data_IF_624629892214
#
_entry.id   IF_624629892214
#
_cell.length_a   1.000
_cell.length_b   1.000
_cell.length_c   1.000
_cell.angle_alpha   90.00
_cell.angle_beta   90.00
_cell.angle_gamma   90.00
#
_symmetry.space_group_name_H-M   'P 1'
#
loop_
_entity.id
_entity.type
_entity.pdbx_description
1 polymer ?
#
# COMPACT_ATOMS: atom_id res chain seq x y z
N UNK A 1 -53.91 12.97 11.83
CA UNK A 1 -52.62 12.81 11.02
C UNK A 1 -52.44 13.21 10.02
N UNK A 2 -51.75 14.04 9.04
CA UNK A 2 -51.54 14.06 7.56
C UNK A 2 -50.17 13.19 6.90
N UNK A 3 -50.98 12.12 6.13
CA UNK A 3 -49.89 12.12 5.12
C UNK A 3 -48.30 12.82 5.01
N UNK A 4 -47.17 12.25 5.24
CA UNK A 4 -45.85 12.66 4.76
C UNK A 4 -45.97 11.79 3.45
N UNK A 5 -45.78 13.46 2.22
CA UNK A 5 -45.37 13.28 0.87
C UNK A 5 -43.86 12.64 0.79
N UNK A 6 -43.62 11.33 -0.02
CA UNK A 6 -42.12 10.90 -0.22
C UNK A 6 -41.64 11.86 -0.76
N UNK A 7 -40.66 12.33 -0.47
CA UNK A 7 -39.22 13.40 -0.57
C UNK A 7 -38.84 12.67 -2.11
N UNK A 8 -38.67 13.05 -2.86
CA UNK A 8 -38.00 12.52 -4.11
C UNK A 8 -36.64 12.88 -3.87
N UNK A 9 -35.91 11.60 -4.07
CA UNK A 9 -33.90 11.80 -3.59
C UNK A 9 -33.80 12.29 -5.13
N UNK A 10 -33.23 13.52 -5.28
CA UNK A 10 -32.75 14.56 -5.55
C UNK A 10 -30.83 14.20 -5.62
N UNK A 11 -29.85 13.65 -6.53
CA UNK A 11 -28.72 13.87 -5.94
C UNK A 11 -28.32 15.20 -6.45
N UNK A 12 -28.34 16.05 -5.82
CA UNK A 12 -27.64 17.27 -5.89
C UNK A 12 -26.35 16.87 -5.69
N UNK A 13 -25.39 17.36 -7.34
CA UNK A 13 -23.58 17.38 -6.82
C UNK A 13 -23.42 18.53 -6.26
N UNK A 14 -23.33 18.57 -5.05
CA UNK A 14 -22.10 19.62 -4.39
C UNK A 14 -21.19 19.98 -5.16
N UNK A 15 -21.77 21.10 -5.59
CA UNK A 15 -20.28 21.55 -6.08
C UNK A 15 -19.33 22.35 -5.56
N UNK A 16 -18.18 22.10 -5.26
CA UNK A 16 -16.62 22.81 -4.52
C UNK A 16 -16.12 22.96 -5.45
N UNK A 17 -16.46 24.00 -6.55
CA UNK A 17 -15.32 24.09 -7.37
C UNK A 17 -15.35 25.77 -7.88
N UNK A 18 -15.45 26.55 -6.93
CA UNK A 18 -15.49 28.18 -7.29
C UNK A 18 -14.33 28.76 -6.08
N UNK A 19 -13.01 28.62 -5.59
CA UNK A 19 -12.28 29.28 -4.95
C UNK A 19 -11.18 28.91 -5.83
N UNK A 20 -10.78 29.57 -6.72
CA UNK A 20 -9.57 29.60 -7.56
C UNK A 20 -8.60 30.60 -6.89
N UNK A 21 -8.22 30.74 -6.01
CA UNK A 21 -6.94 31.40 -4.72
C UNK A 21 -5.96 31.18 -6.32
N UNK A 22 -5.61 32.24 -6.53
CA UNK A 22 -4.27 32.28 -7.44
C UNK A 22 -3.12 30.83 -7.35
N UNK A 23 -2.62 30.59 -8.28
CA UNK A 23 -1.68 29.03 -8.00
C UNK A 23 -0.37 29.90 -7.40
N UNK A 24 -0.11 29.82 -6.17
CA UNK A 24 1.24 29.88 -5.95
C UNK A 24 2.15 28.80 -7.03
N UNK A 25 3.17 29.93 -7.92
CA UNK A 25 3.80 28.98 -8.41
C UNK A 25 4.88 27.81 -8.01
N UNK A 26 4.19 26.87 -8.63
CA UNK A 26 4.58 25.29 -7.71
C UNK A 26 6.08 25.73 -7.85
N UNK A 27 6.66 25.16 -7.07
CA UNK A 27 8.03 25.18 -6.95
C UNK A 27 8.80 23.86 -7.80
N UNK A 28 10.08 24.00 -8.35
CA UNK A 28 10.63 22.98 -9.42
C UNK A 28 10.47 22.00 -8.52
N UNK A 29 10.83 21.80 -7.16
CA UNK A 29 11.36 20.84 -6.21
C UNK A 29 10.14 19.76 -6.20
N UNK A 30 8.59 21.03 -5.77
CA UNK A 30 7.54 20.12 -5.41
C UNK A 30 7.35 19.10 -6.89
N UNK A 31 7.41 19.54 -8.11
CA UNK A 31 7.45 19.13 -9.57
C UNK A 31 8.07 18.13 -9.72
N UNK A 32 9.58 17.52 -9.23
CA UNK A 32 10.39 16.78 -9.35
C UNK A 32 9.89 15.59 -8.27
N UNK A 33 9.24 16.23 -6.85
CA UNK A 33 8.64 14.86 -5.79
C UNK A 33 7.53 14.33 -6.51
N UNK A 34 6.75 15.00 -7.58
CA UNK A 34 5.29 14.06 -8.56
C UNK A 34 5.80 13.17 -9.31
N UNK A 35 6.98 13.71 -10.22
CA UNK A 35 7.46 13.16 -11.13
C UNK A 35 8.35 11.96 -10.65
N UNK A 36 8.95 12.33 -9.65
CA UNK A 36 9.78 11.06 -9.03
C UNK A 36 8.67 9.55 -8.47
N UNK A 37 7.66 9.86 -8.07
CA UNK A 37 6.76 9.60 -7.85
C UNK A 37 5.59 8.73 -8.95
N UNK A 38 5.18 9.08 -10.52
CA UNK A 38 5.44 9.15 -11.46
C UNK A 38 6.41 7.72 -12.10
N UNK A 39 7.82 8.77 -12.26
CA UNK A 39 8.51 7.32 -12.48
C UNK A 39 9.18 5.84 -12.02
N UNK A 40 8.55 5.98 -10.37
CA UNK A 40 8.70 4.90 -9.85
C UNK A 40 7.42 3.91 -10.28
N UNK A 41 6.29 4.78 -10.33
CA UNK A 41 5.06 3.83 -10.96
C UNK A 41 5.60 3.18 -12.44
N UNK A 42 5.66 3.85 -12.97
CA UNK A 42 5.95 3.66 -14.59
C UNK A 42 7.16 2.43 -14.29
N UNK A 43 8.17 2.68 -13.45
CA UNK A 43 9.17 1.87 -13.31
C UNK A 43 8.69 -0.01 -13.27
N UNK A 44 7.37 0.63 -12.06
CA UNK A 44 7.12 -0.99 -11.55
C UNK A 44 6.39 -1.42 -12.99
N UNK A 45 5.03 -0.86 -13.65
CA UNK A 45 4.65 -1.21 -14.58
C UNK A 45 5.45 -2.06 -15.74
N UNK A 46 6.68 -1.31 -15.89
CA UNK A 46 7.66 -1.51 -17.11
C UNK A 46 8.29 -2.47 -16.25
N UNK A 47 8.63 -2.84 -15.36
CA UNK A 47 9.86 -3.14 -14.70
C UNK A 47 10.66 -4.59 -14.93
N UNK A 48 9.61 -5.47 -15.69
CA UNK A 48 10.48 -6.80 -16.50
C UNK A 48 10.98 -6.47 -18.04
N UNK A 49 10.88 -5.58 -18.18
CA UNK A 49 11.09 -4.60 -19.81
C UNK A 49 12.42 -3.78 -19.65
N UNK A 50 12.52 -3.05 -18.06
CA UNK A 50 13.06 -2.08 -18.19
C UNK A 50 14.57 -2.99 -17.92
N UNK A 51 14.21 -4.02 -16.93
CA UNK A 51 15.40 -4.73 -16.54
C UNK A 51 16.64 -5.45 -17.26
N UNK A 52 15.34 -6.22 -18.60
CA UNK A 52 15.90 -6.84 -19.45
C UNK A 52 16.53 -5.98 -20.64
N UNK A 53 16.13 -4.78 -20.64
CA UNK A 53 16.78 -4.02 -21.75
C UNK A 53 18.04 -3.55 -21.23
N UNK A 54 18.37 -3.17 -19.88
CA UNK A 54 18.95 -2.17 -18.83
C UNK A 54 20.28 -3.56 -19.14
N UNK A 55 19.96 -4.84 -18.61
CA UNK A 55 20.77 -5.60 -18.79
C UNK A 55 21.79 -6.01 -19.97
N UNK A 56 21.03 -5.95 -21.16
CA UNK A 56 21.36 -6.20 -22.42
C UNK A 56 22.29 -4.50 -22.90
N UNK A 57 21.79 -3.91 -22.50
CA UNK A 57 23.34 -2.83 -22.21
C UNK A 57 24.32 -2.84 -21.53
N UNK A 58 24.32 -4.05 -20.06
CA UNK A 58 25.41 -4.06 -19.46
C UNK A 58 24.87 -2.67 -18.30
N UNK A 59 24.06 -2.37 -17.88
CA UNK A 59 23.83 -1.34 -17.08
C UNK A 59 22.42 -1.75 -15.75
N UNK A 60 22.31 -3.06 -15.83
CA UNK A 60 21.34 -3.44 -14.95
C UNK A 60 20.75 -2.58 -13.72
N UNK A 61 21.97 -2.34 -13.05
CA UNK A 61 21.62 -1.43 -11.58
C UNK A 61 20.62 -0.05 -11.80
N UNK A 62 20.67 0.08 -13.30
CA UNK A 62 19.82 1.44 -13.38
C UNK A 62 18.45 1.00 -13.38
N UNK A 63 18.27 -0.41 -13.63
CA UNK A 63 16.84 -0.35 -12.80
C UNK A 63 16.03 -0.17 -11.60
N UNK A 64 16.94 0.15 -10.89
CA UNK A 64 16.69 0.23 -9.58
C UNK A 64 17.30 1.95 -9.42
N UNK A 65 17.45 2.73 -10.50
CA UNK A 65 17.25 4.42 -10.22
C UNK A 65 16.10 5.01 -9.64
N UNK A 66 14.92 4.31 -10.13
CA UNK A 66 13.65 5.85 -9.86
C UNK A 66 13.72 5.30 -7.73
N UNK A 67 14.08 4.11 -7.42
CA UNK A 67 14.00 4.20 -6.04
C UNK A 67 15.22 4.53 -5.24
N UNK A 68 16.51 4.59 -6.19
CA UNK A 68 17.53 5.31 -5.60
C UNK A 68 17.09 6.88 -5.44
N UNK A 69 16.32 7.68 -6.20
CA UNK A 69 16.05 8.81 -6.30
C UNK A 69 14.51 9.31 -4.80
N UNK A 70 14.01 8.01 -5.26
CA UNK A 70 13.20 8.26 -3.44
C UNK A 70 13.77 8.57 -2.66
N UNK A 71 15.08 7.50 -2.22
CA UNK A 71 15.51 7.04 -0.87
C UNK A 71 16.51 8.73 -0.98
N UNK A 72 17.02 9.23 -2.21
CA UNK A 72 17.65 10.92 -2.33
C UNK A 72 16.35 11.77 -1.59
N UNK A 73 15.25 11.41 -2.23
CA UNK A 73 14.08 12.95 -1.57
C UNK A 73 13.87 12.76 -0.31
N UNK A 74 13.78 11.85 0.17
CA UNK A 74 13.39 10.64 1.63
C UNK A 74 15.19 11.48 2.48
N UNK A 75 15.72 11.52 1.89
CA UNK A 75 16.83 11.77 3.31
C UNK A 75 16.65 13.50 2.80
N UNK A 76 16.39 14.06 1.54
CA UNK A 76 16.34 15.37 2.19
C UNK A 76 15.50 16.06 2.84
N UNK A 77 14.72 15.21 2.81
CA UNK A 77 13.10 15.87 3.56
C UNK A 77 13.25 15.68 5.02
N UNK A 78 13.65 14.61 5.52
CA UNK A 78 14.52 14.70 6.75
C UNK A 78 15.69 15.38 7.03
N UNK A 79 16.65 16.07 6.52
CA UNK A 79 17.24 17.11 6.42
C UNK A 79 17.27 18.26 6.52
N UNK A 80 15.93 18.90 5.83
CA UNK A 80 15.62 20.07 5.41
C UNK A 80 14.53 19.76 6.89
N UNK A 81 13.79 19.12 6.59
CA UNK A 81 12.86 19.04 8.33
C UNK A 81 12.68 18.37 9.18
N UNK A 82 13.74 18.15 10.40
CA UNK A 82 13.55 17.29 11.03
C UNK A 82 12.77 17.54 12.25
N UNK A 83 12.08 16.79 12.87
CA UNK A 83 10.90 16.20 13.59
C UNK A 83 11.13 15.24 14.87
N UNK A 84 10.96 15.44 15.58
CA UNK A 84 11.15 14.21 16.78
C UNK A 84 10.08 13.25 16.40
N UNK A 85 9.10 13.36 15.71
CA UNK A 85 8.67 12.04 15.08
C UNK A 85 9.77 11.22 13.81
N UNK A 86 10.95 11.91 13.84
CA UNK A 86 12.00 11.05 12.78
C UNK A 86 12.87 10.59 13.81
N UNK A 87 13.24 11.34 14.76
CA UNK A 87 13.87 10.54 16.13
C UNK A 87 13.50 9.57 16.94
N UNK A 88 12.03 9.21 16.95
CA UNK A 88 11.38 8.04 17.49
C UNK A 88 11.11 7.01 16.26
N UNK A 89 10.87 7.58 15.36
CA UNK A 89 10.84 6.24 14.42
C UNK A 89 12.58 5.78 13.99
N UNK A 90 13.48 6.17 14.24
CA UNK A 90 14.77 5.81 14.10
C UNK A 90 15.20 5.16 15.10
N UNK A 91 14.69 5.22 16.33
CA UNK A 91 15.04 4.61 17.50
C UNK A 91 14.07 3.36 17.74
N UNK A 92 13.15 3.32 17.00
CA UNK A 92 11.93 2.30 17.22
C UNK A 92 12.84 1.31 15.89
N UNK A 93 13.20 1.97 14.75
CA UNK A 93 13.75 1.11 14.02
C UNK A 93 15.36 0.47 14.43
N UNK A 94 15.71 1.14 15.06
CA UNK A 94 17.02 0.68 15.89
C UNK A 94 16.98 -0.72 16.60
N UNK A 95 15.84 0.19 17.61
CA UNK A 95 15.38 -1.33 18.29
C UNK A 95 15.08 -2.47 17.14
N UNK A 96 14.70 -2.44 16.72
CA UNK A 96 14.00 -3.85 16.07
C UNK A 96 15.19 -4.03 15.16
N UNK A 97 15.91 -3.53 14.75
CA UNK A 97 16.95 -3.94 14.03
C UNK A 97 18.47 -4.94 14.94
N UNK A 98 17.97 -4.35 15.96
CA UNK A 98 19.17 -5.18 17.42
C UNK A 98 18.15 -6.40 17.95
N UNK A 99 16.68 -6.53 17.28
CA UNK A 99 16.08 -7.50 17.54
C UNK A 99 16.77 -8.93 15.92
N UNK A 100 16.51 -8.23 14.85
CA UNK A 100 16.90 -8.90 13.48
C UNK A 100 18.18 -9.50 14.23
N UNK A 101 19.47 -8.77 13.83
CA UNK A 101 20.53 -9.09 14.60
C UNK A 101 20.86 -10.23 15.40
N UNK A 102 19.59 -10.22 16.88
CA UNK A 102 19.82 -10.97 17.94
C UNK A 102 19.62 -12.71 17.42
N UNK A 103 18.47 -12.16 16.73
CA UNK A 103 17.77 -13.70 15.48
C UNK A 103 18.47 -14.30 14.52
N UNK A 104 19.79 -13.62 14.14
CA UNK A 104 21.10 -14.23 13.20
C UNK A 104 20.05 -13.69 11.35
N UNK A 105 19.50 -12.99 11.50
CA UNK A 105 19.57 -12.12 10.71
C UNK A 105 20.32 -10.98 10.35
N UNK A 106 20.94 -11.13 9.11
CA UNK A 106 22.01 -10.11 8.68
C UNK A 106 21.96 -8.43 8.58
N UNK A 107 23.08 -7.79 8.65
CA UNK A 107 22.43 -6.38 8.70
C UNK A 107 22.27 -6.11 7.13
N UNK A 108 22.92 -6.64 5.82
CA UNK A 108 22.52 -6.78 4.57
C UNK A 108 20.87 -6.74 4.52
N UNK A 109 20.19 -7.89 5.16
CA UNK A 109 18.88 -7.90 5.15
C UNK A 109 18.10 -6.64 5.49
N UNK A 110 18.55 -6.45 7.02
CA UNK A 110 17.80 -5.33 7.50
C UNK A 110 17.90 -4.23 6.25
N UNK A 111 19.20 -3.79 5.75
CA UNK A 111 19.10 -2.54 4.87
C UNK A 111 18.21 -3.00 3.52
N UNK A 112 18.24 -3.94 3.10
CA UNK A 112 17.38 -4.03 1.95
C UNK A 112 16.10 -4.34 2.22
N UNK A 113 15.41 -4.52 3.85
CA UNK A 113 14.22 -3.94 4.12
C UNK A 113 13.80 -3.18 3.92
N UNK A 114 14.58 -1.96 4.59
CA UNK A 114 14.44 -0.55 4.74
C UNK A 114 14.39 0.02 3.10
N UNK A 115 15.19 -0.78 2.39
CA UNK A 115 15.23 0.06 1.12
C UNK A 115 13.95 -0.96 0.43
N UNK A 116 13.39 -1.84 0.51
CA UNK A 116 12.16 -2.57 0.58
C UNK A 116 10.84 -1.60 0.84
N UNK A 117 10.90 -0.93 1.75
CA UNK A 117 9.58 -0.09 2.21
C UNK A 117 10.40 1.32 2.10
N UNK A 118 10.86 1.58 1.69
CA UNK A 118 11.61 2.79 1.39
C UNK A 118 10.90 4.29 0.35
N UNK A 119 10.16 3.18 -0.68
CA UNK A 119 8.86 4.23 -1.35
C UNK A 119 7.94 4.74 -0.50
N UNK A 120 7.24 3.81 0.29
CA UNK A 120 6.08 4.33 1.10
C UNK A 120 6.63 5.40 1.98
N UNK A 121 7.89 5.18 2.70
CA UNK A 121 8.17 6.30 3.35
C UNK A 121 8.64 7.50 2.35
N UNK A 122 8.95 7.09 1.10
CA UNK A 122 8.92 8.71 0.23
C UNK A 122 7.88 9.22 -0.03
N UNK A 123 6.98 8.47 -0.18
CA UNK A 123 5.10 8.62 -0.28
C UNK A 123 4.85 9.85 0.78
N UNK A 124 5.05 9.08 2.08
CA UNK A 124 4.62 9.42 3.32
C UNK A 124 5.28 10.80 3.47
N UNK A 125 6.07 11.32 3.49
CA UNK A 125 7.09 12.73 3.38
C UNK A 125 6.60 13.62 2.50
N UNK A 126 6.01 13.55 1.38
CA UNK A 126 5.41 14.39 0.31
C UNK A 126 4.67 15.03 0.60
N UNK A 127 5.53 16.83 -0.18
CA UNK A 127 5.14 18.01 0.84
C UNK A 127 3.59 18.03 -0.15
N UNK A 128 2.89 18.54 0.38
CA UNK A 128 1.25 19.15 0.19
C UNK A 128 1.28 19.18 -1.64
N UNK A 129 1.78 20.60 -1.79
CA UNK A 129 1.51 20.67 -3.43
C UNK A 129 2.27 20.09 -4.31
N UNK A 130 2.76 18.81 -4.14
CA UNK A 130 3.12 17.61 -4.80
C UNK A 130 1.68 17.05 -4.91
N UNK A 131 1.22 16.83 -3.63
CA UNK A 131 -0.11 15.69 -3.77
C UNK A 131 -0.87 16.56 -4.54
N UNK A 132 -1.15 17.75 -4.65
CA UNK A 132 -2.00 18.63 -5.23
C UNK A 132 -1.60 18.08 -6.78
N UNK A 133 0.03 18.19 -7.58
CA UNK A 133 0.39 18.21 -8.56
C UNK A 133 0.32 16.86 -9.26
N UNK A 134 -0.02 15.38 -8.36
CA UNK A 134 -0.43 14.62 -8.57
C UNK A 134 -1.30 14.14 -8.80
N UNK A 135 -2.84 15.36 -8.06
CA UNK A 135 -3.91 15.36 -8.01
C UNK A 135 -4.54 15.91 -9.61
N UNK A 136 -3.25 16.60 -9.92
CA UNK A 136 -3.47 17.66 -11.27
C UNK A 136 -4.13 16.44 -13.07
N UNK A 137 -4.79 17.50 -13.58
CA UNK A 137 -4.87 16.80 -15.12
C UNK A 137 -4.00 16.17 -15.69
N UNK A 138 -2.87 16.89 -15.64
CA UNK A 138 -2.04 16.40 -16.43
C UNK A 138 -1.32 14.96 -16.19
N UNK A 139 -1.14 14.95 -14.46
CA UNK A 139 -0.88 13.64 -13.98
C UNK A 139 -1.96 12.88 -14.01
N UNK A 140 -3.16 12.79 -13.70
CA UNK A 140 -4.44 12.08 -14.16
C UNK A 140 -4.28 11.65 -15.35
N UNK A 141 -3.89 11.84 -16.70
CA UNK A 141 -3.78 11.74 -17.83
C UNK A 141 -2.67 10.65 -17.94
N UNK A 142 -1.24 10.94 -17.07
CA UNK A 142 -0.36 10.00 -17.10
C UNK A 142 -0.75 8.63 -16.55
N UNK A 143 -1.07 8.55 -14.94
CA UNK A 143 -1.88 7.71 -14.89
C UNK A 143 -3.12 6.71 -15.74
N UNK A 144 -3.74 7.15 -16.00
CA UNK A 144 -5.21 6.81 -17.30
C UNK A 144 -3.56 5.54 -18.59
N UNK A 145 -2.84 6.80 -18.95
CA UNK A 145 -2.06 6.09 -19.57
C UNK A 145 -0.84 4.88 -19.51
N UNK A 146 -0.47 4.96 -17.89
CA UNK A 146 0.12 4.14 -17.57
C UNK A 146 -0.55 2.65 -17.22
N UNK A 147 -1.93 2.59 -16.71
CA UNK A 147 -3.10 1.80 -16.55
C UNK A 147 -3.23 0.73 -17.98
N UNK A 148 -3.23 2.07 -19.06
CA UNK A 148 -3.80 0.85 -20.41
C UNK A 148 -2.22 0.47 -20.86
N UNK A 149 -1.28 1.13 -20.70
CA UNK A 149 0.53 0.51 -20.43
C UNK A 149 0.00 -0.77 -19.93
N UNK A 150 -0.38 -0.77 -18.58
CA UNK A 150 0.12 -1.92 -17.82
C UNK A 150 -1.45 -3.18 -17.81
N UNK A 151 -2.17 -3.10 -18.50
CA UNK A 151 -3.42 -3.86 -19.58
C UNK A 151 -2.89 -4.21 -20.51
N UNK A 152 -2.27 -3.53 -21.23
CA UNK A 152 -1.70 -3.52 -22.73
C UNK A 152 -0.50 -4.67 -22.72
N UNK A 153 0.55 -4.30 -21.87
CA UNK A 153 1.28 -5.18 -21.91
C UNK A 153 0.89 -6.37 -21.42
N UNK A 154 -0.35 -6.90 -20.57
CA UNK A 154 -0.88 -8.32 -20.19
C UNK A 154 -1.47 -8.74 -21.49
N UNK A 155 -2.00 -7.76 -22.23
CA UNK A 155 -2.96 -8.81 -23.38
C UNK A 155 -2.03 -8.80 -24.75
N UNK A 156 -0.69 -8.00 -24.26
CA UNK A 156 0.15 -8.22 -25.57
C UNK A 156 0.74 -9.71 -25.07
N UNK A 157 1.10 -9.81 -23.82
CA UNK A 157 1.81 -11.29 -23.33
C UNK A 157 0.65 -12.64 -23.66
N UNK A 158 -0.22 -12.21 -23.60
CA UNK A 158 -1.18 -13.60 -23.90
C UNK A 158 -1.39 -13.97 -25.47
N UNK A 159 -1.04 -12.86 -26.43
CA UNK A 159 -0.74 -12.95 -27.54
C UNK A 159 0.93 -13.42 -28.22
N UNK A 160 1.69 -13.21 -27.32
CA UNK A 160 3.46 -13.10 -27.85
C UNK A 160 4.27 -13.47 -26.57
N UNK A 161 5.05 -14.41 -26.81
CA UNK A 161 5.84 -14.80 -25.45
C UNK A 161 6.55 -13.83 -25.65
N UNK A 162 7.06 -12.62 -24.45
CA UNK A 162 7.61 -11.79 -24.47
C UNK A 162 8.87 -12.51 -23.48
N UNK A 163 10.21 -11.46 -24.22
CA UNK A 163 11.44 -12.11 -24.32
C UNK A 163 12.14 -11.73 -22.50
N UNK A 164 11.31 -11.44 -21.72
CA UNK A 164 11.97 -10.85 -20.59
C UNK A 164 11.48 -12.21 -19.65
N UNK A 165 10.21 -12.72 -19.91
CA UNK A 165 9.20 -13.87 -19.55
C UNK A 165 10.14 -14.92 -18.99
N UNK A 166 10.64 -15.48 -17.73
CA UNK A 166 11.71 -16.72 -17.55
C UNK A 166 12.87 -16.53 -17.16
N UNK A 167 13.37 -14.74 -18.05
CA UNK A 167 14.70 -14.85 -17.73
C UNK A 167 15.36 -14.68 -16.53
N UNK A 168 16.84 -14.49 -16.12
CA UNK A 168 17.38 -14.15 -15.18
C UNK A 168 18.84 -13.09 -15.26
N UNK A 169 18.76 -12.15 -14.84
CA UNK A 169 20.21 -11.09 -15.15
C UNK A 169 20.84 -11.42 -13.73
N UNK A 170 22.45 -11.73 -13.43
CA UNK A 170 23.50 -11.26 -11.95
C UNK A 170 23.75 -10.00 -11.91
N UNK A 171 23.20 -9.47 -10.56
CA UNK A 171 23.53 -7.94 -10.36
C UNK A 171 24.42 -8.18 -8.97
N UNK A 172 25.47 -7.78 -9.20
CA UNK A 172 26.32 -8.21 -7.98
C UNK A 172 26.52 -9.86 -7.32
N UNK A 173 26.86 -10.41 -7.88
CA UNK A 173 26.80 -12.32 -7.69
C UNK A 173 26.07 -12.56 -7.46
N UNK A 174 24.58 -12.13 -7.37
CA UNK A 174 23.60 -12.14 -7.08
C UNK A 174 22.41 -12.53 -8.17
N UNK A 175 21.70 -13.62 -8.07
CA UNK A 175 20.83 -13.60 -9.51
C UNK A 175 19.63 -13.18 -9.57
N UNK A 176 19.32 -12.19 -10.00
CA UNK A 176 17.94 -11.44 -10.03
C UNK A 176 16.61 -11.87 -11.47
N UNK A 177 15.87 -12.71 -11.02
CA UNK A 177 14.82 -12.85 -12.00
C UNK A 177 13.91 -11.18 -12.56
N UNK A 178 14.42 -11.61 -13.86
CA UNK A 178 13.64 -10.53 -14.91
C UNK A 178 11.61 -10.48 -14.68
N UNK A 179 11.76 -11.22 -14.93
CA UNK A 179 10.09 -11.59 -15.02
C UNK A 179 9.71 -13.10 -14.57
N UNK A 180 9.01 -13.39 -13.47
CA UNK A 180 8.94 -15.23 -13.27
C UNK A 180 7.78 -15.35 -13.93
N UNK A 181 8.09 -16.96 -14.94
CA UNK A 181 7.36 -17.49 -15.72
C UNK A 181 6.49 -18.40 -14.39
N UNK A 182 5.13 -18.30 -14.21
CA UNK A 182 4.37 -18.92 -13.48
C UNK A 182 3.01 -19.71 -13.55
N UNK A 183 2.59 -20.45 -13.35
CA UNK A 183 1.20 -21.44 -13.93
C UNK A 183 0.18 -21.50 -12.77
N UNK A 184 -1.36 -21.13 -12.94
CA UNK A 184 -1.83 -22.11 -12.01
C UNK A 184 -2.61 -23.42 -12.92
N UNK A 185 -2.30 -24.53 -12.07
CA UNK A 185 -2.42 -25.80 -12.96
C UNK A 185 -1.89 -25.26 -14.18
N UNK A 186 -2.67 -26.11 -15.29
CA UNK A 186 -2.55 -25.59 -17.05
C UNK A 186 -1.96 -24.10 -17.40
N UNK A 187 -3.08 -23.51 -16.51
CA UNK A 187 -2.81 -21.55 -16.69
C UNK A 187 -2.07 -20.77 -17.07
N UNK A 188 -1.45 -20.25 -18.13
CA UNK A 188 -0.02 -19.07 -17.48
C UNK A 188 -0.07 -17.97 -17.08
N UNK A 189 0.15 -17.84 -15.73
CA UNK A 189 -0.15 -16.25 -14.90
C UNK A 189 1.29 -15.14 -16.23
N UNK A 190 0.29 -14.55 -16.38
CA UNK A 190 0.83 -13.13 -17.39
C UNK A 190 1.53 -12.22 -16.44
N UNK A 191 2.67 -11.58 -16.76
CA UNK A 191 3.22 -10.99 -15.88
C UNK A 191 3.52 -9.71 -16.66
N UNK A 192 2.97 -9.99 -17.81
CA UNK A 192 2.59 -8.13 -19.23
C UNK A 192 4.20 -7.57 -19.03
N UNK A 193 4.23 -6.18 -18.93
CA UNK A 193 5.47 -5.54 -18.78
C UNK A 193 6.27 -5.59 -17.36
N UNK A 194 5.44 -6.23 -16.29
CA UNK A 194 6.12 -6.29 -15.30
C UNK A 194 7.04 -7.21 -14.55
N UNK A 195 7.43 -7.59 -13.46
CA UNK A 195 7.75 -8.48 -13.06
C UNK A 195 7.35 -9.73 -12.65
N UNK A 196 6.25 -9.74 -12.05
CA UNK A 196 5.53 -11.09 -11.74
C UNK A 196 3.51 -10.57 -11.86
N UNK A 197 3.25 -11.73 -12.34
CA UNK A 197 1.64 -11.87 -12.45
C UNK A 197 0.91 -11.07 -11.37
N UNK A 198 1.10 -11.21 -10.13
CA UNK A 198 0.93 -10.89 -9.04
C UNK A 198 0.84 -9.03 -8.91
N UNK A 199 2.21 -9.08 -8.97
CA UNK A 199 2.27 -7.08 -8.96
C UNK A 199 1.67 -6.69 -9.95
N UNK A 200 1.89 -6.95 -11.36
CA UNK A 200 1.02 -6.67 -12.22
C UNK A 200 -0.08 -6.37 -12.30
N UNK A 201 -0.91 -7.66 -11.66
CA UNK A 201 -2.65 -7.91 -11.42
C UNK A 201 -2.66 -6.30 -10.19
N UNK A 202 -2.24 -6.25 -9.58
CA UNK A 202 -2.21 -5.09 -8.22
C UNK A 202 -1.93 -3.74 -8.69
N UNK A 203 -0.49 -3.64 -9.65
CA UNK A 203 -0.97 -2.35 -10.25
C UNK A 203 -1.85 -2.00 -11.08
N UNK A 204 -2.48 -2.73 -11.33
CA UNK A 204 -3.75 -2.35 -12.77
C UNK A 204 -4.98 -1.92 -11.87
N UNK A 205 -5.28 -2.75 -10.57
CA UNK A 205 -5.66 -2.63 -9.70
C UNK A 205 -6.21 -1.01 -9.11
N UNK A 206 -4.46 -0.97 -8.49
CA UNK A 206 -4.19 0.28 -8.13
C UNK A 206 -4.51 1.75 -8.77
N UNK A 207 -3.65 1.75 -10.39
CA UNK A 207 -4.35 2.22 -11.23
C UNK A 207 -5.30 3.07 -11.43
N UNK A 208 -6.35 2.08 -12.05
CA UNK A 208 -7.93 1.52 -12.06
C UNK A 208 -8.25 2.26 -10.39
N UNK A 209 -7.96 2.40 -9.15
CA UNK A 209 -9.19 2.54 -8.31
C UNK A 209 -8.30 4.38 -8.06
N UNK A 210 -7.10 4.40 -8.36
CA UNK A 210 -6.92 5.85 -8.27
C UNK A 210 -7.54 6.67 -9.07
N UNK A 211 -7.64 6.52 -10.98
CA UNK A 211 -8.11 7.03 -11.87
C UNK A 211 -9.78 7.38 -11.97
N UNK A 212 -10.34 6.08 -11.28
CA UNK A 212 -11.82 5.58 -11.69
C UNK A 212 -12.88 6.65 -10.94
N UNK A 213 -12.38 7.18 -9.61
CA UNK A 213 -13.67 8.40 -8.89
C UNK A 213 -13.60 9.71 -9.43
N UNK A 214 -11.86 9.83 -10.45
CA UNK A 214 -11.54 11.21 -11.26
C UNK A 214 -12.07 11.37 -12.75
N UNK A 215 -11.97 10.07 -13.32
CA UNK A 215 -12.97 10.26 -14.77
C UNK A 215 -14.48 11.03 -14.77
N UNK A 216 -14.50 11.69 -15.92
CA UNK A 216 -15.92 12.19 -16.03
C UNK A 216 -16.86 11.72 -17.20
N UNK A 217 -16.12 10.99 -17.82
CA UNK A 217 -16.77 10.24 -19.01
C UNK A 217 -17.51 8.66 -17.95
N UNK A 218 -18.58 8.67 -18.39
CA UNK A 218 -19.14 7.30 -17.84
C UNK A 218 -18.66 5.81 -18.91
N UNK A 219 -18.77 5.99 -19.92
CA UNK A 219 -17.99 5.71 -20.96
C UNK A 219 -16.69 5.67 -21.03
N UNK A 220 -15.54 6.18 -20.56
CA UNK A 220 -14.58 5.66 -20.34
C UNK A 220 -14.07 5.32 -19.26
N UNK A 221 -14.94 5.29 -17.99
CA UNK A 221 -14.81 4.63 -16.91
C UNK A 221 -14.87 3.18 -17.32
N UNK A 222 -16.53 2.76 -18.06
CA UNK A 222 -16.72 1.76 -18.16
C UNK A 222 -15.96 0.71 -18.89
N UNK A 223 -15.60 1.35 -20.14
CA UNK A 223 -14.18 0.47 -20.32
C UNK A 223 -12.97 0.33 -19.70
N UNK A 224 -12.90 1.39 -18.94
CA UNK A 224 -11.33 1.08 -18.18
C UNK A 224 -11.43 -0.22 -17.32
N UNK A 225 -12.70 -0.09 -16.60
CA UNK A 225 -12.85 -1.19 -15.34
C UNK A 225 -13.67 -2.34 -16.62
N UNK A 226 -14.02 -2.54 -17.71
CA UNK A 226 -14.14 -3.73 -18.53
C UNK A 226 -12.79 -4.35 -18.65
N UNK A 227 -11.69 -3.40 -19.26
CA UNK A 227 -10.45 -3.87 -19.77
C UNK A 227 -9.47 -4.10 -18.30
N UNK A 228 -9.37 -3.48 -17.20
CA UNK A 228 -8.70 -3.73 -15.92
C UNK A 228 -9.32 -5.24 -15.41
N UNK A 229 -10.73 -5.67 -15.34
CA UNK A 229 -11.04 -6.65 -14.85
C UNK A 229 -10.82 -7.70 -15.97
N UNK A 230 -10.54 -7.66 -17.28
CA UNK A 230 -9.89 -8.55 -18.12
C UNK A 230 -8.38 -8.59 -17.79
N UNK A 231 -7.51 -7.72 -17.89
CA UNK A 231 -6.12 -7.48 -17.36
C UNK A 231 -6.02 -8.47 -16.09
N UNK A 232 -6.23 -8.31 -15.17
CA UNK A 232 -6.45 -8.64 -13.51
C UNK A 232 -6.68 -9.98 -13.56
N UNK A 233 -7.99 -10.49 -14.50
CA UNK A 233 -8.41 -12.01 -14.96
C UNK A 233 -6.80 -12.38 -15.27
N UNK A 234 -6.73 -12.41 -16.40
CA UNK A 234 -5.60 -12.64 -17.23
C UNK A 234 -4.22 -13.05 -16.31
N UNK A 235 -3.79 -12.40 -15.37
CA UNK A 235 -2.85 -12.25 -14.45
C UNK A 235 -3.24 -13.43 -13.49
N UNK A 236 -4.14 -13.85 -13.29
CA UNK A 236 -5.01 -14.59 -12.55
C UNK A 236 -4.88 -13.92 -10.94
N UNK A 237 -5.04 -12.95 -10.62
CA UNK A 237 -4.52 -12.19 -9.43
C UNK A 237 -6.12 -11.85 -8.93
N UNK A 238 -7.06 -13.23 -8.75
CA UNK A 238 -8.47 -13.17 -7.68
C UNK A 238 -8.54 -12.22 -7.01
N UNK A 239 -7.84 -12.03 -6.08
CA UNK A 239 -7.68 -10.96 -5.03
C UNK A 239 -7.86 -9.47 -5.22
N UNK A 240 -7.26 -9.49 -6.34
CA UNK A 240 -7.54 -7.75 -7.02
C UNK A 240 -8.56 -7.43 -7.85
N UNK A 241 -8.69 -8.74 -8.30
CA UNK A 241 -10.31 -8.85 -9.09
C UNK A 241 -11.23 -8.44 -8.11
N UNK A 242 -11.25 -9.15 -6.99
CA UNK A 242 -12.71 -9.20 -5.90
C UNK A 242 -12.58 -7.75 -5.04
N UNK A 243 -11.15 -7.30 -5.02
CA UNK A 243 -10.73 -5.82 -4.73
C UNK A 243 -11.20 -5.03 -5.16
N UNK A 244 -10.99 -4.82 -6.68
CA UNK A 244 -11.78 -3.81 -7.34
C UNK A 244 -12.89 -3.64 -7.54
N UNK A 245 -13.85 -4.93 -7.57
CA UNK A 245 -14.94 -5.24 -7.58
C UNK A 245 -15.43 -4.91 -6.25
N UNK A 246 -15.11 -4.65 -5.24
CA UNK A 246 -15.67 -4.62 -4.05
C UNK A 246 -15.65 -2.75 -4.14
N UNK A 247 -14.47 -2.30 -4.28
CA UNK A 247 -14.14 -0.61 -4.10
C UNK A 247 -15.07 0.07 -5.11
N UNK A 248 -15.06 -0.50 -6.21
CA UNK A 248 -16.28 0.11 -7.23
C UNK A 248 -17.80 -0.23 -6.61
N UNK A 249 -17.98 -1.21 -5.63
CA UNK A 249 -19.33 -1.35 -5.64
C UNK A 249 -19.59 -0.39 -4.18
N UNK A 250 -18.68 -0.09 -3.32
CA UNK A 250 -18.40 1.08 -2.47
C UNK A 250 -18.25 2.51 -2.82
N UNK A 251 -18.07 2.31 -4.03
CA UNK A 251 -17.89 3.57 -4.39
C UNK A 251 -19.29 4.04 -5.07
N UNK A 252 -20.39 3.01 -5.43
CA UNK A 252 -21.67 3.27 -5.69
C UNK A 252 -22.50 3.55 -4.35
N UNK A 253 -22.44 2.42 -3.51
CA UNK A 253 -23.40 2.18 -2.24
C UNK A 253 -23.02 2.70 -0.96
N UNK A 254 -21.68 3.40 -0.61
CA UNK A 254 -21.47 3.78 0.64
C UNK A 254 -21.11 5.43 0.59
N UNK A 255 -21.78 6.11 1.35
CA UNK A 255 -21.15 7.32 2.13
C UNK A 255 -19.65 7.41 2.46
N UNK A 256 -19.05 8.80 2.45
CA UNK A 256 -17.48 8.69 2.62
C UNK A 256 -17.49 8.46 4.27
N UNK A 257 -18.25 8.57 5.22
CA UNK A 257 -18.22 8.45 6.49
C UNK A 257 -18.33 6.56 6.66
N UNK A 258 -18.71 5.72 5.84
CA UNK A 258 -19.02 4.64 6.50
C UNK A 258 -17.81 4.01 5.43
N UNK A 259 -16.93 4.19 4.04
CA UNK A 259 -15.49 4.01 3.98
C UNK A 259 -14.82 3.44 4.89
N UNK A 260 -14.36 4.91 6.15
CA UNK A 260 -13.60 4.75 7.18
C UNK A 260 -14.02 3.70 7.66
N UNK A 261 -15.40 3.41 7.92
CA UNK A 261 -15.60 2.24 9.15
C UNK A 261 -15.53 0.75 8.15
N UNK A 262 -15.70 0.69 6.97
CA UNK A 262 -15.04 -0.45 5.94
C UNK A 262 -13.69 -0.50 6.56
N UNK A 263 -13.26 0.43 6.38
CA UNK A 263 -11.43 0.03 5.91
C UNK A 263 -10.96 -0.81 7.83
N UNK A 264 -11.51 0.26 8.51
CA UNK A 264 -11.63 -0.46 10.32
C UNK A 264 -11.83 -1.51 10.27
N UNK A 265 -13.05 -2.14 9.54
CA UNK A 265 -13.60 -3.60 9.41
C UNK A 265 -12.56 -4.29 8.56
N UNK A 266 -12.57 -4.01 7.25
CA UNK A 266 -11.57 -4.83 6.49
C UNK A 266 -10.17 -5.10 7.24
N UNK A 267 -9.40 -4.22 8.27
CA UNK A 267 -8.34 -3.96 8.91
C UNK A 267 -8.47 -5.69 10.16
N UNK A 268 -9.46 -5.11 10.76
CA UNK A 268 -9.67 -6.40 11.22
C UNK A 268 -10.20 -8.08 10.96
N UNK A 269 -10.05 -7.72 9.72
CA UNK A 269 -10.37 -9.09 8.95
C UNK A 269 -9.35 -9.59 8.65
N UNK A 270 -8.35 -8.58 8.45
CA UNK A 270 -6.93 -8.90 7.93
C UNK A 270 -6.00 -9.36 8.92
N UNK A 271 -6.34 -9.47 10.06
CA UNK A 271 -6.20 -9.68 11.69
C UNK A 271 -6.36 -11.28 11.94
N UNK A 272 -8.17 -11.22 11.73
CA UNK A 272 -9.01 -12.48 11.74
C UNK A 272 -8.63 -13.35 11.12
N UNK A 273 -8.61 -13.49 9.86
CA UNK A 273 -8.71 -14.50 9.31
C UNK A 273 -7.36 -15.12 9.46
N UNK A 274 -6.19 -14.91 9.66
CA UNK A 274 -4.93 -15.81 9.57
C UNK A 274 -5.46 -16.98 11.07
N UNK A 275 -5.66 -15.97 12.38
CA UNK A 275 -5.98 -16.40 13.72
C UNK A 275 -7.02 -17.92 13.57
N UNK A 276 -8.06 -16.97 12.80
CA UNK A 276 -9.35 -18.31 12.33
C UNK A 276 -8.73 -19.60 11.53
N UNK A 277 -8.12 -19.34 10.96
CA UNK A 277 -7.38 -20.94 10.03
C UNK A 277 -6.37 -21.13 10.91
N UNK A 278 -5.53 -20.71 11.82
CA UNK A 278 -4.94 -21.41 12.68
C UNK A 278 -6.02 -22.07 13.59
N UNK A 279 -6.62 -21.56 13.88
CA UNK A 279 -7.63 -22.37 15.02
C UNK A 279 -8.12 -23.53 14.94
N UNK A 280 -8.76 -23.33 13.54
CA UNK A 280 -9.41 -24.36 12.60
C UNK A 280 -8.55 -25.62 12.13
N UNK A 281 -7.50 -25.30 12.04
CA UNK A 281 -6.25 -26.35 11.86
C UNK A 281 -5.74 -27.46 13.28
N UNK A 282 -5.80 -26.16 14.18
CA UNK A 282 -5.56 -26.98 15.38
C UNK A 282 -7.01 -27.79 16.09
N UNK A 283 -8.18 -27.49 15.63
CA UNK A 283 -9.70 -28.51 16.04
C UNK A 283 -9.74 -29.51 15.01
N UNK A 284 -9.38 -29.77 13.34
CA UNK A 284 -9.32 -30.38 12.55
C UNK A 284 -8.11 -31.54 12.61
N UNK A 285 -8.83 -32.80 12.38
CA UNK A 285 -8.02 -33.87 12.37
C UNK A 285 -7.89 -34.61 11.51
N UNK A 286 -8.65 -33.83 10.35
CA UNK A 286 -9.11 -34.20 9.17
C UNK A 286 -8.67 -33.05 7.53
N UNK A 287 -7.74 -34.57 6.87
CA UNK A 287 -7.03 -33.35 5.73
C UNK A 287 -8.37 -33.24 4.70
N UNK A 288 -8.15 -31.77 4.92
CA UNK A 288 -9.04 -31.12 3.71
C UNK A 288 -8.75 -30.95 2.61
N UNK A 289 -9.21 -32.43 1.72
CA UNK A 289 -8.78 -32.61 -0.03
C UNK A 289 -9.34 -30.65 -0.43
N UNK A 290 -8.34 -29.86 -1.11
CA UNK A 290 -7.96 -29.11 -2.12
C UNK A 290 -8.60 -29.23 -3.48
N UNK A 291 -9.68 -28.50 -3.92
CA UNK A 291 -10.43 -29.32 -5.38
C UNK A 291 -10.93 -27.64 -5.56
N UNK A 292 -10.57 -27.20 -6.82
CA UNK A 292 -11.38 -25.92 -7.25
C UNK A 292 -11.14 -24.60 -7.18
N UNK A 293 -11.62 -23.84 -7.76
CA UNK A 293 -11.09 -21.74 -8.18
C UNK A 293 -10.82 -21.44 -6.69
N UNK A 294 -11.33 -21.72 -5.86
CA UNK A 294 -11.00 -21.27 -4.74
C UNK A 294 -9.21 -22.38 -4.02
N UNK A 295 -8.57 -22.90 -4.51
CA UNK A 295 -7.47 -23.62 -3.82
C UNK A 295 -6.57 -23.18 -2.95
N UNK A 296 -6.17 -21.69 -3.67
CA UNK A 296 -5.23 -21.05 -3.27
C UNK A 296 -5.19 -20.14 -2.22
N UNK A 297 -6.88 -19.80 -1.67
CA UNK A 297 -7.24 -19.37 -0.74
C UNK A 297 -7.45 -20.25 0.40
N UNK A 298 -7.90 -21.59 0.19
CA UNK A 298 -7.50 -22.43 1.40
C UNK A 298 -6.40 -23.36 1.88
N UNK A 299 -5.49 -22.88 0.86
CA UNK A 299 -4.31 -23.48 0.73
C UNK A 299 -3.08 -22.43 2.13
N UNK A 300 -4.00 -20.93 1.75
CA UNK A 300 -3.34 -19.76 3.05
C UNK A 300 -4.12 -20.31 4.27
N UNK A 301 -5.70 -20.78 4.56
CA UNK A 301 -6.34 -20.63 5.23
C UNK A 301 -5.93 -22.07 6.36
N UNK A 302 -5.34 -23.30 5.22
CA UNK A 302 -4.93 -24.29 6.14
C UNK A 302 -3.86 -24.71 6.40
N UNK A 303 -2.87 -24.03 5.51
CA UNK A 303 -1.30 -24.46 5.29
C UNK A 303 -0.84 -23.03 5.72
N UNK A 304 -0.51 -22.06 4.51
CA UNK A 304 0.85 -21.06 4.54
C UNK A 304 0.43 -20.38 6.41
N UNK A 305 -1.01 -19.52 6.44
CA UNK A 305 -1.10 -19.05 8.02
C UNK A 305 -1.00 -19.66 9.13
N UNK A 306 -1.31 -20.77 9.33
CA UNK A 306 -1.26 -22.12 10.59
C UNK A 306 0.46 -22.46 10.30
N UNK A 307 0.68 -22.60 9.85
CA UNK A 307 2.48 -23.34 9.49
C UNK A 307 3.34 -21.73 10.05
N UNK A 308 2.99 -20.53 9.59
CA UNK A 308 3.75 -19.28 10.10
C UNK A 308 3.40 -18.92 11.32
N UNK A 309 2.73 -19.30 12.01
CA UNK A 309 2.14 -18.80 13.34
C UNK A 309 2.77 -20.04 13.88
N UNK A 310 2.91 -21.17 13.75
CA UNK A 310 3.29 -22.05 14.99
C UNK A 310 4.54 -22.33 14.52
N UNK A 311 5.47 -21.93 13.37
CA UNK A 311 6.92 -21.56 13.47
C UNK A 311 7.47 -20.80 14.00
N UNK A 312 6.81 -19.24 14.04
CA UNK A 312 6.97 -18.32 15.03
C UNK A 312 6.87 -18.09 16.44
N UNK A 313 5.64 -19.31 17.19
CA UNK A 313 5.33 -20.09 18.57
C UNK A 313 6.37 -21.07 18.90
N UNK A 314 7.05 -22.08 17.87
CA UNK A 314 7.80 -22.63 18.17
C UNK A 314 9.48 -22.44 18.80
N UNK A 315 9.67 -21.13 17.40
CA UNK A 315 11.26 -20.64 17.67
C UNK A 315 11.19 -19.58 18.76
N UNK A 316 9.47 -19.38 19.45
CA UNK A 316 9.83 -18.22 20.31
C UNK A 316 10.04 -16.77 19.71
N UNK A 317 9.58 -16.81 18.54
CA UNK A 317 9.99 -15.37 17.78
C UNK A 317 8.33 -14.48 17.80
N UNK A 318 7.45 -15.21 18.28
CA UNK A 318 5.85 -14.39 18.19
C UNK A 318 5.95 -13.18 18.34
N UNK A 319 6.53 -12.89 19.91
CA UNK A 319 6.41 -11.86 20.75
C UNK A 319 7.22 -10.44 19.94
N UNK A 320 8.32 -10.83 19.77
CA UNK A 320 9.00 -9.70 18.84
C UNK A 320 9.59 -9.65 17.65
N UNK A 321 8.72 -10.84 16.93
CA UNK A 321 9.35 -11.02 15.23
C UNK A 321 10.55 -11.66 15.08
N UNK A 322 10.94 -11.91 13.83
CA UNK A 322 12.00 -11.92 13.51
C UNK A 322 12.89 -10.85 13.25
N UNK A 323 12.19 -9.94 12.96
CA UNK A 323 12.99 -8.50 13.17
C UNK A 323 12.67 -8.14 11.38
N UNK A 324 12.56 -7.12 11.45
CA UNK A 324 12.90 -6.33 9.88
C UNK A 324 13.81 -6.85 8.98
N UNK A 325 13.65 -7.53 8.03
CA UNK A 325 14.96 -7.98 7.09
C UNK A 325 14.53 -9.65 7.94
N UNK A 326 14.03 -9.85 8.55
CA UNK A 326 13.71 -11.37 8.77
C UNK A 326 13.07 -12.06 7.68
N UNK A 327 11.94 -11.14 7.42
CA UNK A 327 10.67 -12.29 6.97
C UNK A 327 10.61 -11.36 5.29
N UNK A 328 10.27 -12.19 4.27
CA UNK A 328 9.39 -11.91 2.89
C UNK A 328 10.58 -11.81 2.04
N UNK A 329 10.92 -10.94 1.34
CA UNK A 329 11.95 -10.93 0.36
C UNK A 329 13.26 -10.56 0.56
N UNK A 330 13.48 -10.55 1.60
CA UNK A 330 14.93 -10.39 2.63
C UNK A 330 15.88 -11.58 2.87
N UNK A 331 15.01 -12.77 2.70
CA UNK A 331 15.04 -13.91 3.14
C UNK A 331 16.52 -14.83 2.30
N UNK A 332 16.66 -13.76 1.12
CA UNK A 332 17.93 -14.04 0.49
C UNK A 332 19.24 -13.40 0.99
N UNK A 333 19.09 -12.72 1.62
CA UNK A 333 20.17 -11.93 2.49
C UNK A 333 20.86 -12.56 3.38
N UNK A 334 20.22 -13.57 4.20
CA UNK A 334 20.83 -14.16 5.25
C UNK A 334 21.35 -15.93 5.05
N UNK A 335 21.82 -16.49 6.49
CA UNK A 335 21.87 -17.79 6.26
C UNK A 335 21.08 -18.56 7.52
N UNK A 336 20.86 -18.17 8.31
CA UNK A 336 20.41 -18.24 9.24
C UNK A 336 18.89 -19.47 8.91
N UNK A 337 18.60 -20.44 9.77
CA UNK A 337 17.60 -21.39 9.44
C UNK A 337 16.85 -21.33 10.70
N UNK A 338 15.58 -21.17 10.41
CA UNK A 338 14.55 -21.15 11.45
C UNK A 338 13.80 -22.12 11.08
N UNK A 339 13.51 -23.33 10.51
CA UNK A 339 13.12 -24.39 10.29
C UNK A 339 11.45 -24.30 9.99
N UNK A 340 11.21 -23.57 9.26
CA UNK A 340 10.17 -22.72 9.27
C UNK A 340 9.81 -21.98 7.67
N UNK A 341 8.61 -21.72 6.65
CA UNK A 341 8.79 -20.53 5.51
C UNK A 341 8.93 -19.04 6.30
N UNK A 342 9.86 -18.49 6.08
CA UNK A 342 9.72 -16.93 6.29
C UNK A 342 10.00 -15.91 4.96
N UNK A 343 9.64 -16.39 3.50
CA UNK A 343 9.71 -15.74 2.35
C UNK A 343 8.51 -15.23 2.18
N UNK A 344 6.99 -15.73 2.58
CA UNK A 344 5.95 -15.14 2.15
C UNK A 344 4.97 -15.35 3.04
N UNK A 345 4.01 -14.69 3.70
CA UNK A 345 3.00 -14.72 4.56
C UNK A 345 1.50 -14.99 3.49
N UNK A 346 1.76 -13.52 2.23
CA UNK A 346 0.51 -13.84 1.73
C UNK A 346 -0.53 -12.94 2.83
N UNK A 347 -0.30 -12.12 3.61
CA UNK A 347 -1.10 -11.57 4.45
C UNK A 347 -0.40 -10.50 5.41
N UNK A 348 -1.02 -9.20 4.54
CA UNK A 348 -0.24 -7.70 5.73
C UNK A 348 -0.39 -8.23 7.24
N UNK A 349 -1.20 -9.02 7.98
CA UNK A 349 -1.12 -8.88 9.17
C UNK A 349 0.11 -9.99 9.40
N UNK A 350 0.16 -10.86 8.89
CA UNK A 350 1.18 -11.96 9.47
C UNK A 350 2.43 -11.88 8.95
N UNK A 351 2.64 -10.60 7.78
CA UNK A 351 3.80 -10.20 7.41
C UNK A 351 4.32 -9.09 8.57
N UNK A 352 3.38 -8.52 9.14
CA UNK A 352 3.51 -7.41 9.79
C UNK A 352 4.09 -8.36 11.18
N UNK A 353 3.45 -9.26 11.36
CA UNK A 353 3.89 -9.79 12.77
C UNK A 353 4.72 -10.61 12.39
N UNK A 354 5.39 -11.20 11.42
CA UNK A 354 6.34 -12.12 11.59
C UNK A 354 8.09 -11.10 11.36
N UNK A 355 7.74 -9.86 10.91
CA UNK A 355 8.68 -8.60 10.97
C UNK A 355 9.25 -7.85 12.42
N UNK A 356 8.18 -7.69 13.19
CA UNK A 356 7.94 -6.66 14.17
C UNK A 356 7.64 -7.73 15.79
N UNK A 357 7.08 -8.88 15.19
CA UNK A 357 6.16 -10.01 16.63
C UNK A 357 4.46 -8.79 16.57
N UNK A 358 3.73 -9.77 17.42
CA UNK A 358 2.53 -9.34 18.14
C UNK A 358 2.83 -8.09 18.95
N UNK A 359 3.63 -8.12 19.70
CA UNK A 359 3.47 -6.44 20.20
C UNK A 359 3.75 -5.43 19.28
N UNK A 360 4.95 -5.44 18.19
CA UNK A 360 4.98 -4.64 17.05
C UNK A 360 3.65 -4.29 16.52
N UNK A 361 3.46 -5.69 15.90
CA UNK A 361 2.45 -5.09 15.29
C UNK A 361 0.65 -4.52 15.86
N UNK A 362 0.82 -5.29 17.16
CA UNK A 362 -0.26 -4.26 17.88
C UNK A 362 -0.04 -3.12 18.18
N UNK A 363 1.11 -2.59 18.29
CA UNK A 363 1.44 -0.77 18.39
C UNK A 363 1.39 -0.39 16.95
N UNK A 364 1.77 -0.93 15.93
CA UNK A 364 1.41 -0.52 14.40
C UNK A 364 0.14 -0.39 13.69
N UNK A 365 -0.90 -1.30 14.04
CA UNK A 365 -2.45 -1.43 14.04
C UNK A 365 -3.12 -0.76 14.86
N UNK A 366 -2.90 0.12 16.31
CA UNK A 366 -3.60 0.76 17.24
C UNK A 366 -2.70 2.40 16.92
N UNK A 367 -2.40 2.44 16.39
CA UNK A 367 -1.48 3.27 15.72
C UNK A 367 -2.13 3.94 14.47
N UNK A 368 -2.55 3.08 13.50
CA UNK A 368 -3.39 3.11 12.42
C UNK A 368 -4.61 3.47 12.47
N UNK A 369 -5.53 2.25 13.95
CA UNK A 369 -6.49 2.37 13.87
C UNK A 369 -7.15 4.08 14.64
N UNK A 370 -5.67 4.63 15.44
CA UNK A 370 -5.92 6.02 16.13
C UNK A 370 -5.68 6.83 14.99
N UNK A 371 -5.34 6.62 13.90
CA UNK A 371 -5.02 7.65 12.90
C UNK A 371 -6.58 7.85 11.92
N UNK A 372 -6.77 6.33 11.59
CA UNK A 372 -7.93 6.28 10.63
C UNK A 372 -9.09 7.19 11.22
N UNK A 373 -9.48 6.61 12.95
CA UNK A 373 -10.36 7.36 13.83
C UNK A 373 -10.38 9.12 14.02
N UNK A 374 -9.08 9.64 14.40
CA UNK A 374 -8.75 10.96 13.93
C UNK A 374 -9.20 11.56 13.26
N UNK A 375 -9.23 11.33 11.96
CA UNK A 375 -9.03 12.20 10.69
C UNK A 375 -10.86 12.21 10.05
N UNK A 376 -11.05 13.37 9.73
CA UNK A 376 -12.24 13.15 9.08
C UNK A 376 -12.19 12.40 7.56
N UNK A 377 -13.15 12.38 7.38
CA UNK A 377 -13.76 11.24 6.12
C UNK A 377 -14.56 12.30 4.78
N UNK A 378 -13.36 13.12 4.55
CA UNK A 378 -13.70 13.70 3.51
C UNK A 378 -13.25 14.07 2.16
N UNK A 379 -12.37 12.84 1.99
CA UNK A 379 -12.04 12.92 0.50
C UNK A 379 -11.91 11.14 0.08
N UNK A 380 -12.58 11.02 -0.88
CA UNK A 380 -13.87 9.83 -1.14
C UNK A 380 -12.85 8.98 -1.57
N UNK A 381 -12.00 9.43 -2.96
CA UNK A 381 -11.22 8.71 -4.11
C UNK A 381 -9.92 8.28 -2.63
N UNK A 382 -9.57 8.89 -2.09
CA UNK A 382 -8.94 8.90 -0.89
C UNK A 382 -8.92 7.43 0.02
N UNK A 383 -10.30 7.50 0.62
CA UNK A 383 -10.30 6.57 1.39
C UNK A 383 -10.93 5.14 0.17
N UNK A 384 -11.50 5.08 -0.89
CA UNK A 384 -11.48 4.12 -1.53
C UNK A 384 -10.00 3.57 -2.28
N UNK A 385 -8.92 4.45 -2.39
CA UNK A 385 -7.59 3.49 -2.33
C UNK A 385 -7.29 2.97 -1.19
N UNK A 386 -7.34 3.83 -0.16
CA UNK A 386 -6.99 2.44 1.22
C UNK A 386 -7.72 1.29 1.71
N UNK A 387 -9.10 1.02 1.26
CA UNK A 387 -10.03 0.28 1.14
C UNK A 387 -9.54 -0.50 0.06
N UNK A 388 -8.90 -0.55 -0.81
CA UNK A 388 -8.30 -1.08 -2.10
C UNK A 388 -7.10 -1.61 -1.55
N UNK A 389 -6.53 -1.09 -0.58
CA UNK A 389 -5.06 -1.53 -0.39
C UNK A 389 -5.65 -2.63 1.11
N UNK A 390 -6.18 -2.32 1.51
CA UNK A 390 -6.42 -3.40 2.98
C UNK A 390 -7.01 -4.34 2.26
N UNK A 391 -8.39 -4.39 1.50
CA UNK A 391 -8.76 -5.65 0.72
C UNK A 391 -7.60 -6.58 0.48
N UNK A 392 -6.65 -5.95 -0.47
CA UNK A 392 -5.67 -6.55 -1.41
C UNK A 392 -4.73 -7.05 -0.31
N UNK A 393 -4.44 -7.10 0.73
CA UNK A 393 -3.89 -6.93 1.86
C UNK A 393 -4.24 -8.56 3.02
N UNK A 394 -5.36 -8.50 3.15
CA UNK A 394 -5.82 -9.72 3.39
C UNK A 394 -5.32 -11.02 2.46
N UNK A 395 -4.75 -11.18 1.53
CA UNK A 395 -4.33 -12.27 1.14
C UNK A 395 -3.14 -12.14 0.13
N UNK A 396 -2.73 -10.66 0.56
CA UNK A 396 -1.34 -10.33 -0.09
C UNK A 396 -0.06 -9.96 0.68
N UNK A 397 0.80 -10.09 0.41
CA UNK A 397 1.86 -9.13 1.30
C UNK A 397 2.08 -7.99 0.13
N UNK A 398 1.23 -7.27 0.41
CA UNK A 398 1.11 -6.07 -0.25
C UNK A 398 2.59 -4.81 0.34
N UNK A 399 3.10 -5.05 1.36
CA UNK A 399 4.59 -4.37 1.72
C UNK A 399 5.53 -5.02 1.11
N UNK A 400 5.96 -5.74 0.68
CA UNK A 400 7.15 -6.47 -0.59
C UNK A 400 6.77 -5.60 -2.29
N UNK A 401 5.23 -5.06 -2.51
CA UNK A 401 5.23 -4.38 -3.73
C UNK A 401 5.31 -2.67 -3.97
N UNK A 402 6.40 -2.33 -4.47
CA UNK A 402 6.59 -1.09 -4.71
C UNK A 402 5.06 -0.18 -5.32
N UNK A 403 4.40 -0.38 -6.16
CA UNK A 403 3.25 0.33 -6.21
C UNK A 403 2.35 0.13 -4.92
N UNK A 404 2.14 -0.97 -4.16
CA UNK A 404 1.20 -0.70 -3.03
C UNK A 404 2.02 0.02 -1.91
N UNK A 405 3.40 0.13 -1.59
CA UNK A 405 3.87 0.80 -0.98
C UNK A 405 3.74 2.26 -1.05
N UNK A 406 3.86 2.65 -2.37
CA UNK A 406 4.06 3.86 -2.91
C UNK A 406 2.33 4.66 -2.85
N UNK A 407 1.33 3.74 -3.28
CA UNK A 407 0.02 4.13 -2.67
C UNK A 407 -0.61 4.13 -1.43
N UNK A 408 0.06 3.08 -0.36
CA UNK A 408 -0.08 3.75 0.64
C UNK A 408 0.25 4.60 1.69
N UNK A 409 1.29 4.95 1.12
CA UNK A 409 2.65 6.25 2.05
C UNK A 409 1.58 7.63 1.41
N UNK A 410 1.05 7.26 -0.06
CA UNK A 410 0.33 8.91 -0.50
C UNK A 410 -1.31 8.69 0.04
N UNK A 411 -1.48 7.71 0.13
CA UNK A 411 -2.98 7.68 0.68
C UNK A 411 -3.39 7.93 2.38
N UNK A 412 -1.94 7.50 3.37
CA UNK A 412 -1.63 7.85 4.38
C UNK A 412 -1.27 9.56 4.33
N UNK A 413 -0.56 9.75 3.78
CA UNK A 413 -0.29 11.32 3.62
C UNK A 413 -1.23 12.02 3.19
N UNK A 414 -2.24 11.92 2.26
CA UNK A 414 -3.37 12.54 1.84
C UNK A 414 -4.47 12.55 3.12
N UNK A 415 -4.59 11.68 3.87
CA UNK A 415 -5.53 11.82 4.69
C UNK A 415 -5.05 12.71 5.70
N UNK A 416 -3.56 12.60 6.29
CA UNK A 416 -3.14 13.26 7.50
C UNK A 416 -3.23 14.28 7.23
N UNK A 417 -3.51 15.37 5.91
CA UNK A 417 -2.81 16.55 5.57
C UNK A 417 -4.47 17.31 5.15
N UNK A 418 -5.36 16.32 4.81
CA UNK A 418 -6.63 17.11 4.29
C UNK A 418 -7.30 17.08 5.66
N UNK A 419 -6.93 16.85 7.24
CA UNK A 419 -7.39 16.86 8.36
C UNK A 419 -7.97 18.70 7.91
N UNK A 420 -8.69 19.38 8.88
CA UNK A 420 -8.92 20.76 8.62
C UNK A 420 -7.97 20.58 10.20
N UNK A 421 -6.78 21.46 9.96
CA UNK A 421 -6.06 22.41 10.73
C UNK A 421 -7.09 23.17 12.15
N UNK A 422 -7.87 23.71 11.74
CA UNK A 422 -8.96 24.30 12.59
C UNK A 422 -8.98 23.42 13.88
N UNK A 423 -9.31 22.49 14.14
CA UNK A 423 -9.03 21.47 15.50
C UNK A 423 -7.95 21.39 16.37
N UNK A 424 -6.79 21.85 15.71
CA UNK A 424 -5.67 22.34 17.19
C UNK A 424 -5.80 23.20 17.39
N UNK A 425 -5.44 24.18 16.47
CA UNK A 425 -5.76 25.87 16.94
C UNK A 425 -6.74 26.28 17.89
N UNK A 426 -8.18 25.60 17.21
CA UNK A 426 -9.34 26.24 18.51
C UNK A 426 -9.36 24.99 19.90
N UNK A 427 -8.34 23.76 20.13
CA UNK A 427 -8.65 23.11 21.23
C UNK A 427 -7.23 24.21 21.96
N UNK A 428 -5.81 24.40 21.04
CA UNK A 428 -4.92 25.57 21.41
C UNK A 428 -5.58 26.63 22.06
N UNK A 429 -6.07 27.74 21.09
CA UNK A 429 -6.52 28.81 21.38
C UNK A 429 -8.15 28.64 22.88
N UNK A 430 -8.32 27.91 23.21
CA UNK A 430 -9.59 27.61 24.02
C UNK A 430 -8.85 27.47 25.07
N UNK A 431 -7.69 26.28 25.28
CA UNK A 431 -6.87 26.01 26.32
C UNK A 431 -6.29 27.30 26.96
N UNK A 432 -5.65 27.95 25.90
CA UNK A 432 -4.94 29.65 25.97
C UNK A 432 -5.56 30.53 26.63
N UNK A 433 -7.19 30.52 26.38
CA UNK A 433 -8.07 31.42 26.89
C UNK A 433 -8.45 31.03 27.96
N UNK A 434 -9.04 29.66 28.39
CA UNK A 434 -9.01 29.31 29.98
C UNK A 434 -7.76 29.23 30.96
N UNK A 435 -6.65 29.54 30.57
CA UNK A 435 -5.35 30.11 30.73
C UNK A 435 -5.64 31.20 31.41
N UNK A 436 -5.43 32.11 30.75
CA UNK A 436 -6.07 33.63 30.64
C UNK A 436 -7.24 34.37 31.57
N UNK A 437 -8.08 32.76 31.46
CA UNK A 437 -9.73 33.37 32.61
C UNK A 437 -9.05 32.87 33.92
N UNK A 438 -8.37 31.65 34.56
CA UNK A 438 -7.67 31.19 35.33
C UNK A 438 -6.52 32.35 36.12
N UNK A 439 -5.86 32.65 35.38
CA UNK A 439 -4.39 33.90 35.83
C UNK A 439 -5.08 35.58 36.64
N UNK A 440 -6.67 35.38 36.40
CA UNK A 440 -6.90 36.66 37.58
C UNK A 440 -6.30 37.83 37.05
N UNK A 441 -6.41 38.69 35.95
CA UNK A 441 -6.25 39.83 35.65
C UNK A 441 -8.01 40.57 35.71
N UNK A 442 -7.98 41.08 37.44
CA UNK A 442 -8.74 42.11 37.77
C UNK A 442 -8.79 43.08 36.69
N UNK A 443 -9.90 43.29 36.26
CA UNK A 443 -9.84 45.13 35.73
C UNK A 443 -10.71 45.44 37.03
N UNK A 444 -9.89 46.95 37.18
CA UNK A 444 -9.88 47.72 38.34
C UNK A 444 -11.00 49.03 37.98
N UNK A 445 -12.26 48.56 37.85
CA UNK A 445 -13.16 49.79 38.29
C UNK A 445 -13.55 50.79 37.07
N UNK A 446 -15.14 50.35 37.14
CA UNK A 446 -15.77 51.90 37.01
C UNK A 446 -16.86 51.88 37.46
N UNK A 447 -17.41 52.83 38.22
CA UNK A 447 -18.70 53.63 38.94
C UNK A 447 -20.09 52.62 38.58
#
# INVERSE_FOLDING_TARGET
MPARSPRRFDPQPDSPFDHYAPMQRISTIHRLWAATFVIAVASDVLSGAIRYYTSLAGVAALGYLPKALMVACLGLAIVQRPKASHVLIAAYLAAQTCVSLANGVSLSAVGFWIWTIAPMLFALVMPLEALDELESQRMLRAFVALALLCIGGVLLNYFVKLPWVGGSVDIGGVSVQLAKSSYVGTSSRLPGFGRSSATTGLMIGLLTTWVFPRLRSRLALAALLALAAVGIWATTNKTTLVALALVVALHFMLRTRSLRTACIWTTAITIALPIAGWLVTLASTQDVGSSGSLSSMQDRFINTWPLLIEGLLREHLIWFGIGPGGFGSAVGYYTADFGFNVGYADNMALYTVANFGVIGAALLVAAFVRFVLAQPANDRPVWLMLCFLLVSGVTTDICETIGCLLFLGVTLRSIGLRAPQRAHVASARIALERLRYDTGVIAPNAR
#
